data_IF_316102078761
#
_entry.id   IF_316102078761
#
_cell.length_a   1.000
_cell.length_b   1.000
_cell.length_c   1.000
_cell.angle_alpha   90.00
_cell.angle_beta   90.00
_cell.angle_gamma   90.00
#
_symmetry.space_group_name_H-M   'P 1'
#
loop_
_entity.id
_entity.type
_entity.pdbx_description
1 polymer ?
#
# COMPACT_ATOMS: atom_id res chain seq x y z
N UNK A 1 -7.61 31.54 32.19
CA UNK A 1 -8.35 30.97 31.33
C UNK A 1 -7.21 29.12 30.73
N UNK A 2 -7.29 27.90 30.93
CA UNK A 2 -6.05 27.11 30.43
C UNK A 2 -7.04 27.07 28.97
N UNK A 3 -5.94 27.57 27.74
CA UNK A 3 -6.64 26.98 26.62
C UNK A 3 -6.32 25.29 26.26
N UNK A 4 -7.46 25.46 25.98
CA UNK A 4 -7.47 23.94 25.50
C UNK A 4 -6.19 23.76 24.28
N UNK A 5 -5.46 22.61 24.92
CA UNK A 5 -4.45 22.40 24.02
C UNK A 5 -4.52 21.64 22.88
N UNK A 6 -3.50 21.95 21.56
CA UNK A 6 -3.76 21.46 20.56
C UNK A 6 -4.01 20.00 20.83
N UNK A 7 -4.60 19.46 19.72
CA UNK A 7 -4.90 17.92 19.51
C UNK A 7 -3.47 17.53 18.49
N UNK A 8 -2.34 16.46 19.08
CA UNK A 8 -1.74 16.43 18.56
C UNK A 8 -1.40 15.00 17.80
N UNK A 9 -2.58 14.51 17.93
CA UNK A 9 -3.06 13.57 16.72
C UNK A 9 -3.64 14.15 15.59
N UNK A 10 -4.76 15.72 15.53
CA UNK A 10 -4.57 16.23 14.27
C UNK A 10 -3.64 17.09 14.12
N UNK A 11 -2.51 17.69 14.23
CA UNK A 11 -1.26 17.54 13.95
C UNK A 11 -0.65 16.63 12.74
N UNK A 12 -0.79 15.91 13.11
CA UNK A 12 -0.74 14.23 12.71
C UNK A 12 -1.26 13.31 11.20
N UNK A 13 -2.37 14.08 11.38
CA UNK A 13 -3.53 13.82 10.73
C UNK A 13 -4.24 12.65 11.24
N UNK A 14 -4.01 12.54 12.06
CA UNK A 14 -4.66 11.14 12.62
C UNK A 14 -5.81 11.21 13.49
N UNK A 15 -5.88 12.07 13.94
CA UNK A 15 -7.35 12.27 14.33
C UNK A 15 -8.78 11.74 14.15
N UNK A 16 -8.63 10.34 15.20
CA UNK A 16 -10.29 9.84 14.93
C UNK A 16 -11.65 10.20 15.54
N UNK A 17 -11.37 11.17 16.18
CA UNK A 17 -12.31 11.80 16.75
C UNK A 17 -13.34 13.06 15.93
N UNK A 18 -12.68 13.42 15.23
CA UNK A 18 -12.93 14.75 13.78
C UNK A 18 -14.33 15.86 15.53
N UNK A 19 -15.41 16.05 14.85
CA UNK A 19 -15.68 17.27 15.38
C UNK A 19 -16.33 16.91 17.19
N UNK A 20 -15.92 15.59 17.85
CA UNK A 20 -16.07 15.13 19.36
C UNK A 20 -14.71 15.01 19.50
N UNK A 21 -13.42 15.84 19.14
CA UNK A 21 -12.50 15.84 20.03
C UNK A 21 -12.17 17.08 20.56
N UNK A 22 -12.09 16.47 22.36
CA UNK A 22 -11.66 17.27 23.18
C UNK A 22 -10.77 18.38 22.73
N UNK A 23 -9.80 18.25 22.06
CA UNK A 23 -8.22 18.89 22.03
C UNK A 23 -8.75 20.17 20.96
N UNK A 24 -7.87 21.25 20.60
CA UNK A 24 -8.31 21.99 19.87
C UNK A 24 -7.66 21.56 18.27
N UNK A 25 -8.33 21.19 17.03
CA UNK A 25 -7.94 22.01 15.99
C UNK A 25 -7.24 23.21 15.40
N UNK A 26 -6.53 23.24 14.75
CA UNK A 26 -6.20 24.25 14.13
C UNK A 26 -7.07 25.22 12.92
N UNK A 27 -8.02 24.69 12.34
CA UNK A 27 -8.85 24.91 11.10
C UNK A 27 -10.54 25.45 12.07
N UNK A 28 -11.26 25.98 11.14
CA UNK A 28 -12.62 26.10 11.57
C UNK A 28 -13.12 24.83 11.00
N UNK A 29 -12.93 24.02 10.93
CA UNK A 29 -14.02 22.37 10.33
C UNK A 29 -12.85 21.18 11.03
N UNK A 30 -13.84 20.31 11.89
CA UNK A 30 -13.00 19.51 12.51
C UNK A 30 -12.25 18.07 11.90
N UNK A 31 -13.22 18.16 9.78
CA UNK A 31 -12.79 17.24 9.23
C UNK A 31 -11.35 17.57 8.36
N UNK A 32 -10.66 19.35 8.92
CA UNK A 32 -9.73 19.38 7.87
C UNK A 32 -8.65 18.44 8.56
N UNK A 33 -7.88 17.96 7.10
CA UNK A 33 -6.19 17.76 7.02
C UNK A 33 -5.40 18.30 8.29
N UNK A 34 -5.14 17.63 8.96
CA UNK A 34 -4.00 18.00 10.04
C UNK A 34 -2.60 18.65 9.21
N UNK A 35 -1.82 19.68 9.99
CA UNK A 35 -1.07 20.50 8.96
C UNK A 35 0.27 19.56 8.30
N UNK A 36 0.78 18.49 9.20
CA UNK A 36 1.80 17.84 8.48
C UNK A 36 1.12 17.04 7.49
N UNK A 37 0.01 16.83 6.84
CA UNK A 37 -0.46 16.64 5.41
C UNK A 37 -0.27 17.98 4.63
N UNK A 38 -0.71 18.95 5.29
CA UNK A 38 -0.11 20.47 4.02
C UNK A 38 1.35 20.57 3.80
N UNK A 39 2.05 20.19 4.67
CA UNK A 39 3.58 20.76 4.55
C UNK A 39 4.08 20.68 2.69
N UNK A 40 4.38 21.56 2.03
CA UNK A 40 4.67 21.62 0.74
C UNK A 40 3.21 21.68 -0.24
N UNK A 41 2.40 22.04 0.49
CA UNK A 41 0.81 22.51 -0.96
C UNK A 41 0.56 23.99 -0.76
N UNK A 42 0.30 24.65 -1.89
CA UNK A 42 -0.37 25.93 -2.62
C UNK A 42 -1.60 25.76 -2.08
N UNK A 43 -1.98 26.71 -3.16
CA UNK A 43 -3.50 26.90 -2.72
C UNK A 43 -4.42 25.42 -3.59
N UNK A 44 -5.51 25.15 -2.84
CA UNK A 44 -6.59 24.05 -3.90
C UNK A 44 -6.65 24.17 -5.18
N UNK A 45 -6.48 23.62 -6.16
CA UNK A 45 -6.90 23.51 -7.55
C UNK A 45 -7.95 22.66 -7.60
N UNK A 46 -8.72 21.54 -6.92
CA UNK A 46 -9.67 21.39 -6.86
C UNK A 46 -10.02 20.44 -5.66
N UNK A 47 -11.44 20.56 -5.84
CA UNK A 47 -12.35 19.57 -4.60
C UNK A 47 -12.81 18.52 -5.28
N UNK A 48 -13.03 17.20 -5.17
CA UNK A 48 -13.60 16.17 -5.60
C UNK A 48 -14.40 15.63 -4.69
N UNK A 49 -15.81 15.51 -4.56
CA UNK A 49 -16.56 14.53 -3.83
C UNK A 49 -16.92 12.90 -4.43
N UNK A 50 -17.15 11.89 -3.67
CA UNK A 50 -17.59 10.60 -4.68
C UNK A 50 -18.12 10.70 -5.46
N UNK A 51 -19.59 11.04 -5.43
CA UNK A 51 -20.52 10.84 -5.98
C UNK A 51 -20.54 12.22 -6.81
N UNK A 52 -19.41 12.96 -7.11
CA UNK A 52 -19.16 13.85 -8.29
C UNK A 52 -18.69 13.53 -9.66
N UNK A 53 -18.29 11.61 -9.23
CA UNK A 53 -17.28 11.01 -10.44
C UNK A 53 -18.23 10.44 -11.31
N UNK A 54 -17.98 10.38 -12.14
CA UNK A 54 -19.61 10.52 -13.34
C UNK A 54 -19.84 8.53 -13.20
N UNK A 55 -20.61 8.86 -12.33
CA UNK A 55 -21.45 7.59 -11.72
C UNK A 55 -22.06 7.24 -13.15
N UNK A 56 -21.96 6.76 -14.24
CA UNK A 56 -22.27 7.00 -15.30
C UNK A 56 -22.70 8.05 -16.28
N UNK A 57 -22.19 8.62 -17.24
CA UNK A 57 -22.45 9.68 -17.92
C UNK A 57 -22.86 8.88 -19.42
N UNK A 58 -23.86 8.82 -20.22
CA UNK A 58 -23.79 8.07 -21.25
C UNK A 58 -22.66 8.49 -22.35
N UNK A 59 -21.86 7.46 -22.56
CA UNK A 59 -21.21 7.55 -24.59
C UNK A 59 -20.04 6.17 -24.18
N UNK A 60 -20.66 5.25 -24.73
CA UNK A 60 -20.31 4.25 -25.49
C UNK A 60 -19.59 3.08 -25.61
N UNK A 61 -18.66 3.23 -24.66
CA UNK A 61 -17.95 2.24 -23.92
C UNK A 61 -18.57 1.42 -22.59
N UNK A 62 -19.11 0.25 -22.63
CA UNK A 62 -20.05 -0.88 -22.07
C UNK A 62 -18.26 -1.73 -21.76
N UNK A 63 -17.44 -0.96 -21.92
CA UNK A 63 -16.19 -2.21 -21.62
C UNK A 63 -16.69 -2.23 -19.51
N UNK A 64 -16.01 -3.59 -19.63
CA UNK A 64 -16.58 -4.07 -17.99
C UNK A 64 -14.75 -3.61 -17.65
N UNK A 65 -14.45 -3.00 -16.33
CA UNK A 65 -13.08 -2.83 -16.00
C UNK A 65 -12.36 -4.06 -15.23
N UNK A 66 -11.78 -4.91 -16.28
CA UNK A 66 -11.03 -5.75 -15.83
C UNK A 66 -9.29 -5.72 -15.31
N UNK A 67 -8.72 -6.06 -15.11
CA UNK A 67 -7.08 -6.22 -14.95
C UNK A 67 -6.94 -7.17 -16.07
N UNK A 68 -6.06 -6.31 -17.15
CA UNK A 68 -5.42 -7.32 -17.99
C UNK A 68 -4.02 -7.45 -17.94
N UNK A 69 -3.33 -8.22 -18.80
CA UNK A 69 -2.33 -8.13 -19.12
C UNK A 69 -1.16 -8.05 -17.81
N UNK A 70 -1.35 -8.97 -16.86
CA UNK A 70 -0.86 -8.73 -15.71
C UNK A 70 0.22 -9.97 -16.08
N UNK A 71 1.23 -9.31 -15.36
CA UNK A 71 2.95 -9.37 -15.88
C UNK A 71 3.57 -9.45 -14.77
N UNK A 72 4.34 -10.28 -13.78
CA UNK A 72 5.45 -9.94 -13.27
C UNK A 72 7.07 -9.09 -13.85
N UNK A 73 7.56 -8.31 -13.95
CA UNK A 73 8.46 -7.42 -14.04
C UNK A 73 10.06 -7.21 -13.15
N UNK A 74 9.74 -7.24 -12.02
CA UNK A 74 10.98 -7.27 -11.05
C UNK A 74 10.66 -7.43 -9.60
N UNK A 75 11.34 -7.94 -9.08
CA UNK A 75 11.17 -8.00 -6.80
C UNK A 75 12.73 -7.35 -6.24
N UNK A 76 12.63 -6.56 -5.34
CA UNK A 76 13.88 -7.11 -4.67
C UNK A 76 13.45 -7.35 -2.67
N UNK A 77 13.99 -7.57 -2.29
CA UNK A 77 14.16 -7.84 -0.69
C UNK A 77 15.05 -6.24 -0.31
N UNK A 78 14.35 -5.68 1.03
CA UNK A 78 15.28 -4.56 1.74
C UNK A 78 16.09 -5.52 2.74
N UNK A 79 17.20 -5.40 2.28
CA UNK A 79 18.60 -5.73 3.78
C UNK A 79 18.49 -5.07 5.27
N UNK A 80 18.45 -5.75 6.35
CA UNK A 80 18.51 -5.26 7.41
C UNK A 80 19.60 -4.31 7.95
N UNK A 81 20.25 -3.34 6.73
CA UNK A 81 21.19 -2.83 7.30
C UNK A 81 20.81 -0.96 7.37
N UNK A 82 21.79 -0.56 7.85
CA UNK A 82 21.66 1.20 8.10
C UNK A 82 21.75 2.26 7.04
N UNK A 83 22.66 1.42 5.45
CA UNK A 83 22.53 1.84 4.20
C UNK A 83 21.37 1.16 3.36
N UNK A 84 20.87 2.02 2.53
CA UNK A 84 19.89 1.50 1.23
C UNK A 84 20.19 0.08 1.06
N UNK A 85 20.23 -1.13 1.10
CA UNK A 85 20.79 -1.71 0.30
C UNK A 85 19.62 -3.06 0.53
N UNK A 86 19.87 -3.26 -1.38
CA UNK A 86 18.29 -4.41 -1.62
C UNK A 86 19.36 -5.75 -2.42
N UNK A 87 18.47 -7.11 -2.00
CA UNK A 87 18.76 -8.25 -2.82
C UNK A 87 18.18 -8.02 -3.98
N UNK A 88 18.53 -8.39 -5.47
CA UNK A 88 17.68 -8.55 -6.70
C UNK A 88 17.33 -10.26 -7.48
N UNK A 89 16.52 -10.65 -7.72
CA UNK A 89 15.46 -10.51 -7.69
C UNK A 89 14.90 -10.46 -6.12
N UNK A 90 15.83 -10.85 -5.61
CA UNK A 90 15.52 -11.42 -3.50
C UNK A 90 14.67 -12.29 -3.69
N UNK A 91 13.91 -12.94 -2.77
CA UNK A 91 12.39 -14.02 -2.90
C UNK A 91 11.69 -13.64 -1.32
N UNK A 92 10.77 -13.46 -1.83
CA UNK A 92 9.79 -13.93 -0.58
C UNK A 92 9.99 -14.60 0.73
N UNK A 93 9.19 -14.71 1.60
CA UNK A 93 9.83 -15.86 2.70
C UNK A 93 9.07 -17.32 2.37
N UNK A 94 9.66 -18.08 2.37
CA UNK A 94 8.73 -19.61 2.50
C UNK A 94 8.06 -19.58 3.33
N UNK A 95 6.41 -20.21 3.05
CA UNK A 95 5.94 -20.46 3.86
C UNK A 95 6.24 -22.05 4.78
N UNK A 96 6.04 -21.93 5.75
CA UNK A 96 6.79 -22.94 7.01
C UNK A 96 5.21 -23.33 7.17
N UNK A 97 4.94 -24.69 6.74
CA UNK A 97 3.86 -25.27 7.64
C UNK A 97 4.01 -25.26 8.89
N UNK A 98 3.85 -24.57 9.96
CA UNK A 98 3.67 -25.16 11.67
C UNK A 98 2.44 -25.62 11.50
N UNK A 99 2.20 -26.73 12.20
CA UNK A 99 0.98 -27.83 12.13
C UNK A 99 0.26 -27.33 13.74
N UNK A 100 -0.75 -26.54 13.64
CA UNK A 100 -1.77 -26.29 14.61
C UNK A 100 -2.11 -27.57 15.49
N UNK A 101 -2.19 -27.54 16.64
CA UNK A 101 -2.20 -26.08 17.57
C UNK A 101 -0.51 -25.47 17.66
N UNK A 102 -0.16 -24.33 17.72
CA UNK A 102 1.39 -23.59 18.41
C UNK A 102 0.70 -22.06 18.51
N UNK A 103 1.67 -21.84 19.76
CA UNK A 103 1.25 -20.58 20.74
C UNK A 103 2.21 -19.69 20.19
N UNK A 104 2.16 -18.23 20.29
CA UNK A 104 3.22 -16.98 19.65
C UNK A 104 2.97 -15.95 20.45
N UNK A 105 4.10 -15.28 20.74
CA UNK A 105 4.18 -14.22 21.56
C UNK A 105 3.25 -12.94 20.85
N UNK A 106 2.66 -12.14 21.99
CA UNK A 106 2.48 -11.06 21.26
C UNK A 106 3.68 -10.21 20.56
N UNK A 107 3.01 -9.66 19.53
CA UNK A 107 4.28 -8.61 18.66
C UNK A 107 4.66 -7.76 19.36
N UNK A 108 5.93 -7.80 19.52
CA UNK A 108 6.81 -6.37 19.81
C UNK A 108 7.60 -5.94 19.15
N UNK A 109 8.27 -4.87 19.22
CA UNK A 109 9.43 -3.94 18.09
C UNK A 109 8.79 -2.87 17.47
N UNK A 110 10.05 -2.84 16.35
CA UNK A 110 9.20 -1.70 15.40
C UNK A 110 9.03 -2.47 14.18
N UNK A 111 8.20 -2.00 13.65
CA UNK A 111 7.53 -2.33 12.26
C UNK A 111 7.36 -1.20 11.29
N UNK A 112 7.81 -1.38 9.72
CA UNK A 112 7.99 -0.80 9.17
C UNK A 112 6.27 -0.20 8.62
N UNK A 113 5.83 1.17 8.20
CA UNK A 113 4.61 1.37 8.04
C UNK A 113 4.39 1.36 6.57
N UNK A 114 6.02 2.43 5.86
CA UNK A 114 6.45 2.05 4.40
C UNK A 114 7.72 2.10 5.04
N UNK A 115 8.41 1.11 3.85
CA UNK A 115 9.70 0.54 4.29
C UNK A 115 10.50 1.17 3.09
N UNK A 116 10.09 1.58 2.23
CA UNK A 116 10.95 2.19 0.68
C UNK A 116 10.90 3.96 1.23
N UNK A 117 10.15 4.49 1.69
CA UNK A 117 10.34 5.62 2.56
C UNK A 117 10.79 5.87 3.72
N UNK A 118 11.42 4.96 4.58
CA UNK A 118 11.93 4.55 5.78
C UNK A 118 13.33 4.68 5.31
N UNK A 119 13.45 3.78 3.91
CA UNK A 119 15.49 3.59 3.93
C UNK A 119 15.50 4.35 2.58
N UNK A 120 14.86 4.69 2.06
CA UNK A 120 14.97 6.05 0.75
C UNK A 120 14.29 6.45 0.78
N UNK A 121 14.67 7.88 1.98
CA UNK A 121 13.53 9.05 2.31
C UNK A 121 13.71 10.02 1.01
N UNK A 122 14.88 10.37 0.35
CA UNK A 122 14.51 10.97 -0.67
C UNK A 122 14.02 10.58 -1.98
N UNK A 123 14.06 9.48 -2.16
CA UNK A 123 13.57 8.98 -3.41
C UNK A 123 12.67 7.32 -3.14
N UNK A 124 11.85 7.47 -2.86
CA UNK A 124 10.97 6.03 -2.29
C UNK A 124 10.48 5.15 -3.60
N UNK A 125 10.94 5.37 -4.34
CA UNK A 125 10.70 4.77 -6.16
C UNK A 125 12.31 3.96 -6.51
N UNK A 126 13.09 4.24 -5.96
CA UNK A 126 14.83 4.44 -6.45
C UNK A 126 14.31 2.63 -6.40
N UNK A 127 14.28 1.90 -5.49
CA UNK A 127 14.63 0.51 -5.12
C UNK A 127 14.09 0.02 -6.64
N UNK A 128 12.82 0.20 -6.76
CA UNK A 128 11.66 -0.24 -7.84
C UNK A 128 12.52 -0.62 -9.52
N UNK A 129 13.30 0.66 -9.51
CA UNK A 129 14.11 0.95 -10.65
C UNK A 129 15.48 0.44 -10.66
N UNK A 130 15.74 0.24 -9.95
CA UNK A 130 17.29 -0.45 -9.77
C UNK A 130 16.95 -1.87 -9.39
N UNK A 131 16.09 -2.02 -8.90
CA UNK A 131 15.41 -4.18 -9.29
C UNK A 131 14.86 -3.98 -11.08
N UNK A 132 14.25 -3.26 -11.72
CA UNK A 132 14.16 -2.67 -12.99
C UNK A 132 15.47 -3.05 -13.86
N UNK A 133 16.49 -2.33 -14.07
CA UNK A 133 17.72 -1.86 -14.23
C UNK A 133 18.18 -3.11 -14.71
N UNK A 134 18.14 -4.42 -13.32
CA UNK A 134 19.16 -5.30 -13.06
C UNK A 134 18.01 -6.61 -14.08
N UNK A 135 16.80 -6.54 -14.04
CA UNK A 135 15.69 -7.76 -14.23
C UNK A 135 15.19 -7.41 -15.46
N UNK A 136 14.91 -5.91 -15.82
CA UNK A 136 13.81 -6.00 -17.11
C UNK A 136 15.00 -4.33 -18.12
N UNK A 137 16.35 -4.51 -18.39
CA UNK A 137 17.26 -3.61 -19.10
C UNK A 137 16.76 -2.87 -19.99
N UNK A 138 16.00 -3.12 -20.83
CA UNK A 138 15.18 -2.74 -22.48
C UNK A 138 13.66 -2.59 -21.91
N UNK A 139 13.40 -2.30 -20.67
CA UNK A 139 11.81 -2.23 -20.27
C UNK A 139 11.77 -0.43 -20.84
N UNK A 140 11.10 0.14 -21.23
CA UNK A 140 10.27 1.00 -21.99
C UNK A 140 9.87 1.77 -21.01
N UNK A 141 9.85 2.57 -20.69
CA UNK A 141 9.01 3.44 -19.63
C UNK A 141 7.70 4.47 -20.12
N UNK A 142 8.19 4.50 -21.72
CA UNK A 142 6.66 4.56 -22.27
C UNK A 142 5.60 3.82 -22.54
N UNK A 143 5.69 2.47 -22.00
CA UNK A 143 5.02 1.56 -22.09
C UNK A 143 4.02 1.51 -20.90
N UNK A 144 4.07 2.71 -19.99
CA UNK A 144 3.43 3.06 -18.69
C UNK A 144 2.95 4.47 -18.68
N UNK A 145 1.69 4.62 -17.84
CA UNK A 145 0.99 5.69 -17.39
C UNK A 145 0.72 6.24 -16.26
N UNK A 146 1.53 5.42 -15.67
CA UNK A 146 0.94 5.43 -13.96
C UNK A 146 2.06 4.54 -13.31
N UNK A 147 3.50 5.06 -12.65
CA UNK A 147 3.30 4.30 -11.42
C UNK A 147 3.28 4.51 -10.09
N UNK A 148 2.95 3.51 -9.41
CA UNK A 148 2.21 3.79 -7.86
C UNK A 148 2.85 2.17 -7.13
N UNK A 149 2.56 2.47 -5.91
CA UNK A 149 2.37 1.29 -4.95
C UNK A 149 1.03 0.43 -5.33
N UNK A 150 0.38 -0.46 -4.52
CA UNK A 150 -0.49 -0.82 -4.43
C UNK A 150 -1.53 -0.28 -3.28
N UNK A 151 -0.88 0.43 -2.15
CA UNK A 151 -1.35 1.40 -0.79
C UNK A 151 -2.37 2.45 -1.63
N UNK A 152 -1.76 3.04 -2.41
CA UNK A 152 -2.10 4.44 -3.25
C UNK A 152 -3.47 4.34 -3.82
N UNK A 153 -3.30 3.37 -4.73
CA UNK A 153 -4.76 2.56 -5.37
C UNK A 153 -5.74 1.97 -4.49
N UNK A 154 -5.52 1.24 -3.40
CA UNK A 154 -6.31 1.38 -2.16
C UNK A 154 -7.23 2.35 -1.87
N UNK A 155 -6.28 3.18 -1.09
CA UNK A 155 -6.37 4.56 -0.74
C UNK A 155 -7.49 5.41 -1.81
N UNK A 156 -7.45 5.34 -2.83
CA UNK A 156 -8.31 6.10 -3.64
C UNK A 156 -9.33 5.40 -4.09
N UNK A 157 -9.64 4.00 -4.25
CA UNK A 157 -10.45 3.19 -4.29
C UNK A 157 -11.41 3.50 -3.31
N UNK A 158 -10.86 3.40 -1.73
CA UNK A 158 -11.51 3.81 -0.50
C UNK A 158 -12.32 5.25 -0.71
N UNK A 159 -11.82 6.30 -1.37
CA UNK A 159 -12.50 7.66 -1.45
C UNK A 159 -13.60 7.11 -2.90
N UNK A 160 -13.17 6.41 -3.42
CA UNK A 160 -14.40 6.31 -4.75
C UNK A 160 -15.35 5.39 -3.74
N UNK A 161 -15.56 4.49 -3.18
CA UNK A 161 -16.49 3.61 -2.55
C UNK A 161 -16.94 4.95 -1.48
N UNK A 162 -16.88 5.83 -1.45
CA UNK A 162 -16.97 6.72 -0.06
C UNK A 162 -16.77 6.40 1.38
N UNK A 163 -15.96 5.25 1.78
CA UNK A 163 -15.04 4.37 2.81
C UNK A 163 -14.09 5.07 3.43
N UNK A 164 -13.44 6.70 3.08
CA UNK A 164 -12.10 6.95 4.00
C UNK A 164 -12.67 6.73 5.33
N UNK A 165 -11.28 5.53 6.03
CA UNK A 165 -11.45 5.14 7.57
C UNK A 165 -10.68 6.52 7.89
N UNK A 166 -9.21 7.10 7.19
CA UNK A 166 -8.45 7.59 7.58
C UNK A 166 -8.05 8.41 6.64
N UNK A 167 -7.79 10.10 7.19
CA UNK A 167 -7.26 10.92 6.28
C UNK A 167 -5.98 10.31 5.50
N UNK A 168 -5.59 10.29 4.05
CA UNK A 168 -4.70 10.29 3.80
C UNK A 168 -3.95 11.26 2.68
N UNK A 169 -2.44 11.18 2.19
CA UNK A 169 -1.95 12.06 1.63
C UNK A 169 -1.51 10.95 0.50
N UNK A 170 -1.28 11.50 -0.88
CA UNK A 170 -0.34 11.15 -2.13
C UNK A 170 0.36 12.08 -2.87
N UNK A 171 1.57 12.00 -2.84
CA UNK A 171 2.14 12.94 -4.21
C UNK A 171 2.20 12.79 -5.04
N UNK A 172 1.95 13.46 -6.55
CA UNK A 172 1.43 13.07 -7.67
C UNK A 172 2.38 13.96 -8.78
N UNK A 173 3.18 13.16 -9.29
CA UNK A 173 3.92 13.55 -10.00
C UNK A 173 4.53 13.32 -11.60
N UNK A 174 4.50 14.53 -12.56
CA UNK A 174 4.98 13.52 -13.94
C UNK A 174 6.42 13.24 -14.16
N UNK A 175 6.96 12.16 -14.36
CA UNK A 175 8.08 12.18 -15.53
C UNK A 175 7.85 11.93 -16.40
N UNK A 176 8.53 12.67 -17.84
CA UNK A 176 7.76 12.74 -19.42
C UNK A 176 6.21 12.74 -19.29
N UNK A 177 5.43 11.52 -19.58
CA UNK A 177 4.29 11.34 -19.60
C UNK A 177 3.65 10.28 -18.50
N UNK A 178 4.58 9.99 -17.79
CA UNK A 178 4.35 8.87 -16.63
C UNK A 178 3.94 9.28 -15.89
N UNK A 179 2.65 9.23 -14.64
CA UNK A 179 2.52 10.02 -13.89
C UNK A 179 2.57 8.89 -12.99
N UNK A 180 3.94 9.42 -11.39
CA UNK A 180 3.90 8.82 -10.32
C UNK A 180 2.83 9.32 -9.27
N UNK A 181 2.32 8.02 -8.55
CA UNK A 181 1.30 8.15 -7.21
C UNK A 181 2.66 7.89 -6.01
N UNK A 182 2.80 8.50 -4.87
CA UNK A 182 3.84 8.81 -4.07
C UNK A 182 3.07 8.90 -2.70
N UNK A 183 2.80 7.39 -2.16
CA UNK A 183 2.77 7.23 -0.72
C UNK A 183 3.59 8.30 -0.07
N UNK A 184 2.76 9.25 0.96
CA UNK A 184 3.00 9.91 1.69
C UNK A 184 2.55 9.31 3.47
N UNK A 185 3.22 9.38 4.20
CA UNK A 185 2.71 8.56 5.99
C UNK A 185 3.41 10.13 6.58
N UNK A 186 2.84 10.16 7.83
CA UNK A 186 2.99 10.83 8.40
C UNK A 186 4.52 10.34 10.00
N UNK A 187 4.28 8.59 9.52
CA UNK A 187 5.18 8.02 10.43
C UNK A 187 5.65 6.73 9.38
N UNK A 188 6.98 6.48 9.61
CA UNK A 188 7.32 5.58 8.61
C UNK A 188 7.88 3.82 9.19
N UNK A 189 7.54 4.13 11.01
CA UNK A 189 7.62 3.07 11.76
C UNK A 189 6.55 3.22 12.58
N UNK A 190 6.30 1.73 13.20
CA UNK A 190 5.33 1.75 14.06
C UNK A 190 6.01 1.13 15.20
N UNK A 191 6.17 1.25 16.84
CA UNK A 191 6.31 1.14 18.08
C UNK A 191 5.50 0.77 18.53
N UNK A 192 5.85 -0.85 18.65
CA UNK A 192 4.92 -1.62 19.56
C UNK A 192 5.02 -2.16 21.13
N UNK A 193 5.05 -1.55 21.76
CA UNK A 193 5.71 -1.74 23.58
C UNK A 193 4.57 -2.96 23.83
N UNK A 194 4.76 -4.26 24.43
CA UNK A 194 4.18 -5.08 24.39
C UNK A 194 2.84 -4.96 25.55
N UNK A 195 2.93 -4.26 26.27
CA UNK A 195 1.79 -4.18 27.32
C UNK A 195 0.36 -3.57 27.10
N UNK A 196 0.25 -3.16 25.33
CA UNK A 196 -1.18 -2.61 25.00
C UNK A 196 -1.57 -4.04 23.76
N UNK A 197 -2.85 -3.42 23.34
CA UNK A 197 -3.70 -4.42 23.07
C UNK A 197 -3.63 -5.08 21.78
N UNK A 198 -1.74 -5.42 21.23
CA UNK A 198 -1.58 -5.58 20.06
C UNK A 198 -1.89 -6.98 19.44
N UNK A 199 -1.55 -7.18 17.99
CA UNK A 199 -2.02 -8.67 17.51
C UNK A 199 -1.29 -9.40 17.74
N UNK A 200 -1.14 -10.34 16.91
CA UNK A 200 -0.20 -11.74 16.89
C UNK A 200 0.39 -12.09 15.69
N UNK A 201 0.16 -10.80 14.70
CA UNK A 201 0.39 -10.91 12.96
C UNK A 201 1.61 -11.09 13.20
N UNK A 202 2.51 -10.28 13.08
CA UNK A 202 4.33 -10.36 12.85
C UNK A 202 4.81 -11.67 13.64
N UNK A 203 4.48 -12.13 15.08
CA UNK A 203 4.60 -12.92 15.71
C UNK A 203 4.32 -14.62 15.04
N UNK A 204 3.11 -14.48 14.53
CA UNK A 204 2.55 -15.53 13.30
C UNK A 204 3.23 -15.68 12.24
N UNK A 205 3.33 -14.82 11.69
CA UNK A 205 4.51 -14.61 10.35
C UNK A 205 5.80 -15.21 10.53
N UNK A 206 6.86 -14.55 11.38
CA UNK A 206 7.55 -15.14 11.76
C UNK A 206 7.85 -16.61 12.46
N UNK A 207 6.81 -17.11 13.00
CA UNK A 207 6.73 -18.91 12.97
C UNK A 207 6.41 -19.60 12.15
N UNK A 208 5.71 -18.86 10.92
CA UNK A 208 5.27 -19.76 9.46
C UNK A 208 5.69 -19.74 8.58
N UNK A 209 6.67 -18.57 8.72
CA UNK A 209 7.78 -17.94 7.57
C UNK A 209 9.03 -17.96 7.41
N UNK A 210 10.00 -18.33 6.73
CA UNK A 210 11.27 -18.37 7.04
C UNK A 210 11.98 -17.98 5.44
N UNK A 211 13.07 -17.10 5.60
CA UNK A 211 13.87 -16.57 4.19
C UNK A 211 14.81 -17.68 4.14
N UNK A 212 15.33 -17.89 2.61
CA UNK A 212 15.94 -18.23 2.37
C UNK A 212 17.98 -18.02 3.12
N UNK A 213 18.99 -19.34 2.99
CA UNK A 213 19.94 -18.69 3.86
C UNK A 213 21.05 -17.38 3.20
N UNK A 214 21.06 -17.31 1.28
CA UNK A 214 21.02 -16.24 0.99
C UNK A 214 20.82 -15.11 1.65
N UNK A 215 19.34 -14.93 1.67
CA UNK A 215 19.07 -13.60 1.47
C UNK A 215 18.34 -13.13 3.26
N UNK A 216 18.98 -13.88 4.03
CA UNK A 216 18.16 -14.48 5.83
C UNK A 216 18.43 -13.06 5.96
N UNK A 217 19.18 -12.05 5.98
CA UNK A 217 18.42 -10.75 6.44
C UNK A 217 17.30 -9.40 5.85
N UNK A 218 16.54 -10.47 4.79
CA UNK A 218 15.73 -9.92 4.27
C UNK A 218 14.62 -9.09 5.36
N UNK A 219 13.95 -8.09 5.03
CA UNK A 219 12.98 -7.07 6.37
C UNK A 219 11.87 -7.31 5.20
N UNK A 220 12.04 -7.21 4.22
CA UNK A 220 10.57 -7.36 3.08
C UNK A 220 10.65 -7.89 1.91
N UNK A 221 9.84 -8.58 1.23
CA UNK A 221 9.62 -8.96 -0.14
C UNK A 221 8.78 -7.94 -0.91
N UNK A 222 9.69 -7.20 -2.29
CA UNK A 222 8.79 -5.94 -2.59
C UNK A 222 8.21 -6.75 -4.16
N UNK A 223 7.15 -7.05 -4.91
CA UNK A 223 7.12 -7.58 -6.28
C UNK A 223 6.71 -6.11 -6.76
N UNK A 224 7.37 -6.17 -8.31
CA UNK A 224 6.85 -5.04 -9.36
C UNK A 224 6.50 -5.59 -10.88
N UNK A 225 5.07 -5.28 -10.75
CA UNK A 225 4.11 -5.97 -11.99
C UNK A 225 3.47 -4.86 -12.93
N UNK A 226 2.99 -5.20 -14.09
CA UNK A 226 2.46 -4.49 -14.53
C UNK A 226 1.32 -5.26 -15.21
N UNK A 227 0.30 -4.03 -15.52
CA UNK A 227 -1.33 -4.79 -15.73
C UNK A 227 -2.06 -3.53 -16.33
N UNK A 228 -2.77 -3.70 -17.25
CA UNK A 228 -4.32 -2.74 -17.70
C UNK A 228 -5.29 -2.28 -16.81
N UNK A 229 -5.48 -1.42 -16.43
CA UNK A 229 -6.68 -0.95 -15.27
C UNK A 229 -7.95 -0.20 -15.82
N UNK A 230 -8.46 -0.28 -16.81
CA UNK A 230 -9.68 0.50 -17.51
C UNK A 230 -8.86 1.07 -18.63
N UNK A 231 -7.75 0.46 -19.64
CA UNK A 231 -6.73 0.98 -20.36
C UNK A 231 -5.96 2.22 -19.80
N UNK A 232 -5.67 2.11 -18.43
CA UNK A 232 -4.29 2.78 -17.51
C UNK A 232 -3.24 1.49 -17.84
N UNK A 233 -2.15 1.67 -18.56
CA UNK A 233 -0.73 0.88 -18.11
C UNK A 233 -0.49 1.35 -16.78
N UNK A 234 -0.17 0.73 -15.97
CA UNK A 234 0.08 0.59 -14.61
C UNK A 234 1.34 -0.10 -14.46
N UNK A 235 2.82 0.21 -13.92
CA UNK A 235 3.50 -0.23 -12.84
C UNK A 235 3.34 -0.09 -11.41
N UNK A 236 3.09 -1.37 -10.60
CA UNK A 236 2.72 -1.22 -9.63
C UNK A 236 3.80 -2.29 -8.60
N UNK A 237 3.89 -1.76 -7.71
CA UNK A 237 4.81 -1.92 -6.49
C UNK A 237 3.76 -2.78 -5.49
N UNK A 238 3.89 -3.93 -5.10
CA UNK A 238 3.43 -3.91 -3.58
C UNK A 238 4.39 -5.43 -3.02
N UNK A 239 4.12 -5.48 -1.54
CA UNK A 239 4.68 -6.43 -0.44
C UNK A 239 3.82 -7.52 -0.84
N UNK A 240 4.45 -8.70 -0.76
CA UNK A 240 4.31 -10.30 -0.93
C UNK A 240 5.03 -10.71 0.81
N UNK A 241 3.84 -11.33 1.24
CA UNK A 241 4.19 -11.76 3.04
C UNK A 241 4.85 -13.17 2.63
N UNK A 242 4.91 -13.73 1.83
CA UNK A 242 5.43 -15.21 1.14
C UNK A 242 4.97 -15.94 0.14
N UNK A 243 5.61 -16.80 0.10
CA UNK A 243 5.20 -18.21 -1.43
C UNK A 243 5.08 -19.37 -0.66
N UNK A 244 4.28 -20.23 -1.47
CA UNK A 244 4.43 -21.79 -0.99
C UNK A 244 5.88 -21.93 -1.60
N UNK A 245 6.04 -23.47 -1.11
CA UNK A 245 7.34 -23.98 -1.83
C UNK A 245 6.80 -24.73 -3.07
N UNK A 246 8.27 -25.21 -3.70
CA UNK A 246 7.19 -25.79 -5.12
C UNK A 246 6.81 -26.71 -5.28
N UNK A 247 6.37 -27.80 -4.43
CA UNK A 247 5.60 -28.93 -4.42
C UNK A 247 4.12 -28.91 -4.46
N UNK A 248 3.71 -27.12 -4.22
CA UNK A 248 2.38 -26.71 -3.87
C UNK A 248 1.31 -27.33 -3.21
N UNK A 249 2.07 -28.08 -1.90
CA UNK A 249 1.36 -28.69 -1.04
C UNK A 249 1.46 -27.76 0.12
N UNK A 250 0.69 -27.15 0.24
CA UNK A 250 0.47 -26.00 1.83
C UNK A 250 -0.40 -27.46 2.69
N UNK A 251 0.50 -28.09 3.05
CA UNK A 251 0.37 -29.74 3.83
C UNK A 251 -0.66 -28.60 5.39
N UNK A 252 -2.04 -29.10 4.97
CA UNK A 252 -2.58 -28.73 6.20
C UNK A 252 -4.12 -29.21 5.63
N UNK A 253 -4.99 -29.94 6.29
CA UNK A 253 -6.50 -29.92 6.11
C UNK A 253 -7.08 -28.90 6.19
N UNK A 254 -6.90 -28.58 4.85
CA UNK A 254 -8.19 -27.15 4.69
C UNK A 254 -9.25 -27.64 4.79
N UNK A 255 -10.29 -26.89 6.28
CA UNK A 255 -11.71 -27.02 5.74
C UNK A 255 -12.25 -25.91 4.76
N UNK A 256 -12.66 -25.96 3.36
CA UNK A 256 -13.33 -24.85 2.59
C UNK A 256 -14.51 -24.01 3.71
N UNK A 257 -14.78 -22.67 3.36
CA UNK A 257 -15.47 -22.23 4.60
C UNK A 257 -16.80 -21.54 4.05
N UNK A 258 -17.70 -21.33 4.61
CA UNK A 258 -19.09 -21.08 4.42
C UNK A 258 -19.82 -19.73 4.81
N UNK A 259 -20.23 -18.93 4.20
CA UNK A 259 -20.63 -17.44 4.60
C UNK A 259 -21.61 -17.22 5.70
N UNK A 260 -21.19 -16.35 6.24
CA UNK A 260 -22.01 -15.93 7.48
C UNK A 260 -21.91 -14.34 7.61
N UNK A 261 -22.75 -13.59 7.46
CA UNK A 261 -23.52 -12.32 7.06
C UNK A 261 -23.72 -11.36 8.19
N UNK A 262 -22.45 -10.89 9.07
CA UNK A 262 -23.03 -10.24 10.38
C UNK A 262 -22.08 -8.99 10.33
N UNK A 263 -22.53 -7.40 10.07
CA UNK A 263 -22.22 -6.49 10.11
C UNK A 263 -21.23 -6.48 11.61
N UNK A 264 -19.85 -5.89 12.07
CA UNK A 264 -19.30 -4.56 12.71
C UNK A 264 -18.07 -4.24 12.10
N UNK A 265 -17.46 -3.25 12.12
CA UNK A 265 -15.95 -3.02 11.42
C UNK A 265 -14.96 -2.48 12.54
N UNK A 266 -14.97 -3.08 13.80
CA UNK A 266 -14.74 -2.21 14.51
C UNK A 266 -13.11 -2.75 15.61
N UNK A 267 -12.43 -3.89 14.71
CA UNK A 267 -11.59 -4.41 15.63
C UNK A 267 -9.91 -3.97 15.17
N UNK A 268 -10.46 -3.49 13.74
CA UNK A 268 -8.51 -2.63 13.11
C UNK A 268 -8.95 -1.28 13.36
N UNK A 269 -9.82 -0.84 13.56
CA UNK A 269 -9.89 0.33 14.27
C UNK A 269 -9.06 0.86 15.46
N UNK A 270 -9.43 -0.15 16.40
CA UNK A 270 -9.09 -0.07 18.00
C UNK A 270 -7.50 0.13 18.10
N UNK A 271 -6.74 -0.85 17.25
CA UNK A 271 -5.19 -0.63 17.60
C UNK A 271 -4.83 0.63 17.03
N UNK A 272 -4.79 1.81 16.89
CA UNK A 272 -4.87 2.92 16.34
C UNK A 272 -4.58 4.20 17.87
N UNK A 273 -5.56 3.97 18.95
CA UNK A 273 -5.73 5.04 19.88
C UNK A 273 -4.83 5.14 20.87
N UNK A 274 -3.61 3.87 20.92
CA UNK A 274 -2.72 3.99 22.19
C UNK A 274 -1.15 4.33 21.37
N UNK A 275 -0.71 5.78 21.35
CA UNK A 275 -0.10 6.12 20.84
C UNK A 275 1.21 6.83 21.44
N UNK A 276 2.14 6.06 21.66
CA UNK A 276 3.73 6.72 22.02
C UNK A 276 4.75 6.70 20.77
N UNK A 277 4.47 7.94 19.70
CA UNK A 277 5.42 7.70 18.98
C UNK A 277 6.69 8.66 18.97
N UNK A 278 7.83 7.81 18.80
CA UNK A 278 9.28 8.89 18.36
C UNK A 278 8.71 9.19 17.12
N UNK A 279 9.34 10.43 16.36
CA UNK A 279 9.52 10.73 15.22
C UNK A 279 10.93 9.65 14.90
N UNK A 280 10.79 9.39 13.20
CA UNK A 280 11.94 8.21 12.88
C UNK A 280 13.14 9.04 12.84
N UNK A 281 13.68 8.94 13.38
CA UNK A 281 15.07 9.74 13.41
C UNK A 281 15.79 9.50 11.67
N UNK A 282 15.60 10.42 10.61
CA UNK A 282 15.81 10.43 8.97
C UNK A 282 17.78 10.49 9.38
N UNK A 283 18.03 9.22 9.65
CA UNK A 283 19.04 8.91 9.40
C UNK A 283 19.03 9.21 7.59
N UNK A 284 19.51 10.68 7.31
CA UNK A 284 19.72 11.07 5.91
C UNK A 284 21.13 10.08 5.30
N UNK A 285 20.77 8.60 4.99
CA UNK A 285 21.77 7.92 3.92
C UNK A 285 21.56 8.79 2.70
N UNK A 286 22.87 9.82 2.26
CA UNK A 286 23.00 10.13 1.25
C UNK A 286 23.47 9.06 0.36
N UNK A 287 23.08 7.80 0.35
CA UNK A 287 23.94 6.25 -0.16
C UNK A 287 22.45 6.60 -0.87
N UNK A 288 22.98 6.25 -2.43
CA UNK A 288 21.77 5.93 -3.72
C UNK A 288 21.54 4.08 -2.87
N UNK A 289 20.46 3.86 -3.38
CA UNK A 289 20.29 2.20 -3.09
C UNK A 289 21.54 1.31 -3.81
N UNK A 290 21.90 -0.05 -2.88
CA UNK A 290 23.25 -0.41 -3.38
C UNK A 290 22.22 -1.81 -4.07
N UNK A 291 22.86 -3.01 -4.83
CA UNK A 291 21.73 -3.85 -5.45
C UNK A 291 22.81 -4.90 -5.24
N UNK A 292 22.43 -6.21 -4.57
CA UNK A 292 23.25 -7.13 -4.74
C UNK A 292 22.44 -8.20 -5.24
N UNK A 293 23.06 -9.05 -6.20
CA UNK A 293 21.91 -10.13 -7.42
C UNK A 293 22.23 -11.04 -6.43
N UNK A 294 21.22 -11.23 -5.82
CA UNK A 294 20.63 -12.17 -4.33
C UNK A 294 19.32 -12.79 -4.74
N UNK A 295 18.77 -14.07 -4.66
CA UNK A 295 17.60 -14.48 -4.26
C UNK A 295 17.20 -15.50 -5.43
N UNK A 296 16.22 -15.51 -5.60
CA UNK A 296 15.29 -16.29 -7.12
C UNK A 296 14.25 -15.66 -7.41
N UNK A 297 13.73 -15.66 -8.55
CA UNK A 297 12.20 -15.11 -9.27
C UNK A 297 11.64 -16.42 -8.81
N UNK A 298 10.35 -16.01 -8.10
CA UNK A 298 9.36 -17.23 -7.48
C UNK A 298 8.01 -16.78 -8.38
N UNK A 299 7.13 -17.61 -8.56
CA UNK A 299 6.46 -17.45 -9.77
C UNK A 299 5.08 -17.19 -8.65
N UNK A 300 4.61 -16.10 -9.64
CA UNK A 300 2.82 -15.65 -9.27
C UNK A 300 1.98 -16.59 -8.48
N UNK A 301 1.76 -17.71 -8.96
CA UNK A 301 0.78 -18.77 -8.62
C UNK A 301 1.20 -19.06 -7.07
N UNK A 302 2.65 -18.91 -6.60
CA UNK A 302 2.87 -18.97 -5.37
C UNK A 302 3.12 -18.49 -4.36
N UNK A 303 2.22 -17.27 -4.90
CA UNK A 303 2.84 -16.12 -3.72
C UNK A 303 1.74 -15.95 -2.92
N UNK A 304 2.04 -15.76 -1.55
CA UNK A 304 0.22 -15.68 -0.50
C UNK A 304 0.90 -14.12 0.39
N UNK A 305 -0.65 -14.34 0.77
CA UNK A 305 -0.71 -12.81 1.97
C UNK A 305 -0.92 -14.12 3.04
N UNK A 306 -0.65 -13.38 4.23
CA UNK A 306 -0.56 -13.79 5.36
C UNK A 306 -1.67 -12.85 6.30
N UNK A 307 -2.77 -13.44 7.10
CA UNK A 307 -3.26 -13.20 8.17
C UNK A 307 -3.93 -13.74 9.22
N UNK A 308 -3.50 -12.85 10.66
CA UNK A 308 -4.66 -13.87 11.44
C UNK A 308 -5.73 -12.99 11.78
N UNK A 309 -6.57 -13.48 12.74
CA UNK A 309 -7.64 -13.41 13.62
C UNK A 309 -8.09 -13.94 14.89
N UNK A 310 -8.79 -13.37 15.56
CA UNK A 310 -9.50 -13.90 16.61
C UNK A 310 -10.15 -15.08 16.63
N UNK A 311 -10.58 -15.97 17.00
CA UNK A 311 -11.33 -16.90 16.68
C UNK A 311 -12.69 -16.96 16.22
N UNK A 312 -13.10 -16.28 17.51
CA UNK A 312 -14.78 -15.52 17.38
C UNK A 312 -14.93 -14.37 16.80
N UNK A 313 -14.14 -14.12 16.00
CA UNK A 313 -14.34 -13.43 14.79
C UNK A 313 -13.71 -13.43 12.98
N UNK A 314 -14.63 -14.65 12.68
CA UNK A 314 -14.16 -14.77 11.20
C UNK A 314 -13.15 -13.76 10.32
N UNK A 315 -12.45 -13.86 9.15
CA UNK A 315 -12.47 -12.70 8.34
C UNK A 315 -13.20 -13.14 7.27
N UNK A 316 -13.73 -11.64 7.44
CA UNK A 316 -14.59 -11.21 5.84
C UNK A 316 -13.72 -10.85 5.01
N UNK A 317 -13.32 -12.21 3.72
CA UNK A 317 -13.01 -12.09 2.78
C UNK A 317 -13.23 -10.74 1.99
N UNK A 318 -14.06 -9.27 1.86
CA UNK A 318 -14.29 -8.45 1.21
C UNK A 318 -13.24 -7.68 1.68
N UNK A 319 -12.97 -7.56 3.15
CA UNK A 319 -11.92 -6.84 3.77
C UNK A 319 -10.70 -6.68 3.34
N UNK A 320 -10.18 -7.82 2.56
CA UNK A 320 -8.83 -8.02 2.30
C UNK A 320 -9.07 -8.06 0.41
N UNK A 321 -10.11 -8.58 0.07
CA UNK A 321 -10.05 -8.17 -1.30
C UNK A 321 -9.12 -7.23 -2.20
N UNK A 322 -9.31 -5.95 -1.77
CA UNK A 322 -8.94 -4.68 -2.81
C UNK A 322 -7.40 -5.02 -2.51
N UNK A 323 -7.10 -5.03 -1.04
CA UNK A 323 -5.75 -5.47 -1.52
C UNK A 323 -4.92 -6.42 -1.93
N UNK A 324 -5.98 -7.34 -2.20
CA UNK A 324 -5.00 -8.89 -2.71
C UNK A 324 -5.61 -8.92 -4.41
N UNK A 325 -6.49 -8.05 -4.94
CA UNK A 325 -6.63 -7.67 -6.23
C UNK A 325 -5.96 -6.99 -6.79
N UNK A 326 -5.80 -5.81 -6.38
CA UNK A 326 -4.50 -4.87 -6.56
C UNK A 326 -3.20 -5.37 -7.06
N UNK A 327 -2.55 -6.46 -6.50
CA UNK A 327 -1.33 -7.41 -6.41
C UNK A 327 -1.53 -8.17 -6.84
N UNK A 328 -2.96 -9.33 -7.35
CA UNK A 328 -3.26 -10.19 -7.88
C UNK A 328 -2.32 -11.83 -7.15
N UNK A 329 -2.89 -11.26 -5.64
CA UNK A 329 -2.11 -12.39 -5.40
C UNK A 329 -3.13 -13.67 -4.94
N UNK A 330 -2.63 -14.87 -5.21
CA UNK A 330 -3.61 -15.69 -5.75
C UNK A 330 -4.13 -16.71 -4.41
N UNK A 331 -2.90 -16.22 -3.38
CA UNK A 331 -3.34 -17.22 -1.62
C UNK A 331 -3.55 -16.39 -0.56
N UNK A 332 -4.49 -17.16 0.12
CA UNK A 332 -4.85 -16.00 1.40
C UNK A 332 -4.06 -17.26 2.33
N UNK A 333 -3.72 -17.24 3.18
CA UNK A 333 -3.21 -17.80 4.24
C UNK A 333 -4.11 -17.20 5.62
N UNK A 334 -4.57 -18.06 6.35
CA UNK A 334 -5.48 -16.98 7.73
C UNK A 334 -5.08 -17.81 8.85
N UNK A 335 -4.41 -17.11 9.70
CA UNK A 335 -3.94 -17.69 11.12
C UNK A 335 -5.48 -17.88 12.08
N UNK A 336 -6.36 -18.28 12.96
CA UNK A 336 -7.36 -17.94 13.41
C UNK A 336 -6.94 -18.45 15.24
N UNK A 337 -6.75 -18.11 16.07
CA UNK A 337 -6.15 -18.16 17.51
C UNK A 337 -6.91 -17.42 18.26
N UNK A 338 -7.11 -18.32 19.53
CA UNK A 338 -7.43 -17.65 21.29
C UNK A 338 -5.85 -17.47 22.33
N UNK A 339 -5.92 -15.75 21.95
CA UNK A 339 -5.05 -15.04 22.64
C UNK A 339 -3.46 -15.56 22.36
N UNK A 340 -3.25 -15.84 20.50
CA UNK A 340 -2.21 -16.25 20.41
C UNK A 340 -1.71 -17.82 20.45
N UNK A 341 -3.25 -18.24 21.18
CA UNK A 341 -2.69 -19.88 20.62
C UNK A 341 -3.73 -20.15 19.17
N UNK A 342 -2.79 -20.51 18.08
CA UNK A 342 -3.53 -20.49 16.98
C UNK A 342 -3.55 -21.99 16.93
N UNK A 343 -4.81 -22.43 16.46
CA UNK A 343 -5.82 -23.49 16.49
C UNK A 343 -5.74 -24.20 14.87
N UNK A 344 -6.40 -23.25 14.16
CA UNK A 344 -6.68 -23.59 12.57
C UNK A 344 -6.09 -22.58 11.68
N UNK A 345 -5.39 -23.21 10.63
CA UNK A 345 -4.61 -22.09 9.65
C UNK A 345 -5.60 -22.12 7.95
N UNK A 346 -6.38 -21.78 7.87
CA UNK A 346 -7.00 -21.82 6.44
C UNK A 346 -6.55 -21.22 5.27
N UNK A 347 -6.31 -21.85 4.14
CA UNK A 347 -5.71 -21.38 2.75
C UNK A 347 -7.28 -21.17 1.93
N UNK A 348 -7.12 -20.22 1.63
CA UNK A 348 -8.29 -19.47 0.33
C UNK A 348 -7.59 -19.29 -1.17
N UNK A 349 -8.31 -19.68 -1.85
CA UNK A 349 -7.77 -19.22 -3.37
C UNK A 349 -8.69 -18.05 -3.59
N UNK A 350 -7.85 -17.12 -4.37
CA UNK A 350 -8.35 -15.74 -4.33
C UNK A 350 -8.91 -15.71 -6.08
N UNK A 351 -8.62 -16.39 -6.66
CA UNK A 351 -9.13 -15.87 -8.21
C UNK A 351 -10.38 -15.98 -8.34
N UNK A 352 -11.35 -16.61 -7.87
CA UNK A 352 -12.48 -17.08 -8.05
C UNK A 352 -13.37 -16.26 -7.08
N UNK A 353 -12.84 -15.01 -6.03
CA UNK A 353 -13.00 -14.17 -5.51
C UNK A 353 -13.02 -13.13 -5.70
N UNK A 354 -11.80 -12.68 -6.82
CA UNK A 354 -10.93 -11.94 -7.70
C UNK A 354 -12.68 -11.64 -8.56
N UNK A 355 -12.69 -12.60 -9.48
CA UNK A 355 -13.54 -12.57 -10.67
C UNK A 355 -15.23 -11.91 -10.08
N UNK A 356 -15.62 -12.12 -8.45
CA UNK A 356 -17.06 -12.26 -7.86
C UNK A 356 -16.77 -10.44 -7.77
N UNK A 357 -15.31 -10.36 -7.01
CA UNK A 357 -15.75 -8.71 -6.30
C UNK A 357 -15.70 -7.93 -7.43
N UNK A 358 -15.15 -8.15 -8.90
CA UNK A 358 -14.61 -7.49 -9.73
C UNK A 358 -16.06 -6.81 -10.69
N UNK A 359 -16.94 -7.87 -11.27
CA UNK A 359 -18.06 -7.83 -11.08
C UNK A 359 -19.13 -7.31 -10.05
N UNK A 360 -19.00 -7.18 -9.06
CA UNK A 360 -19.57 -6.37 -8.19
C UNK A 360 -19.14 -5.23 -7.95
N UNK A 361 -18.29 -4.46 -8.14
CA UNK A 361 -17.26 -3.28 -8.32
C UNK A 361 -17.13 -2.33 -9.21
N UNK A 362 -17.70 -2.67 -10.39
CA UNK A 362 -18.02 -2.26 -11.78
C UNK A 362 -17.87 -0.63 -11.67
N UNK A 363 -19.15 -0.10 -11.23
CA UNK A 363 -19.25 1.17 -10.86
C UNK A 363 -17.98 1.87 -9.90
N UNK A 364 -17.38 1.61 -9.07
CA UNK A 364 -16.33 1.99 -8.30
C UNK A 364 -14.96 1.99 -9.05
N UNK A 365 -14.75 0.48 -9.83
CA UNK A 365 -13.52 0.08 -10.46
C UNK A 365 -13.55 1.40 -11.84
N UNK A 366 -14.70 1.92 -12.42
CA UNK A 366 -15.03 2.94 -13.42
C UNK A 366 -14.61 4.34 -13.01
N UNK A 367 -15.28 4.60 -11.78
CA UNK A 367 -14.86 5.72 -10.68
C UNK A 367 -13.03 6.35 -10.41
N UNK A 368 -12.99 4.88 -10.40
CA UNK A 368 -11.24 5.13 -10.10
C UNK A 368 -10.45 4.82 -11.14
N UNK A 369 -11.08 4.56 -12.23
CA UNK A 369 -10.23 4.73 -13.65
C UNK A 369 -10.46 6.51 -13.79
N UNK A 370 -11.29 6.67 -14.02
CA UNK A 370 -11.68 8.23 -14.06
C UNK A 370 -10.82 9.19 -13.31
N UNK A 371 -11.27 8.87 -12.04
CA UNK A 371 -10.28 9.76 -10.91
C UNK A 371 -8.59 9.44 -11.41
N UNK A 372 -7.95 8.26 -11.55
CA UNK A 372 -6.60 8.28 -12.11
C UNK A 372 -6.50 9.04 -13.02
N UNK A 373 -7.23 9.33 -14.46
CA UNK A 373 -7.11 10.39 -15.86
C UNK A 373 -7.45 11.53 -15.15
N UNK A 374 -8.13 12.19 -14.33
CA UNK A 374 -8.12 13.48 -13.59
C UNK A 374 -7.06 14.10 -12.75
N UNK A 375 -5.82 13.09 -12.50
CA UNK A 375 -5.18 12.80 -11.33
C UNK A 375 -4.28 13.47 -12.21
N UNK A 376 -4.01 12.82 -13.17
CA UNK A 376 -2.61 13.13 -14.36
C UNK A 376 -3.30 14.30 -14.84
N UNK A 377 -4.23 14.26 -15.38
CA UNK A 377 -4.75 15.86 -16.19
C UNK A 377 -4.20 17.37 -15.16
N UNK A 378 -4.47 16.94 -13.28
CA UNK A 378 -4.77 18.06 -12.72
C UNK A 378 -3.05 18.06 -12.56
N UNK A 379 -2.33 17.36 -12.66
CA UNK A 379 -0.57 17.33 -12.39
C UNK A 379 0.21 18.20 -13.76
N UNK A 380 -1.05 17.83 -15.04
CA UNK A 380 0.04 18.44 -16.36
C UNK A 380 -0.40 20.20 -15.94
N UNK A 381 -1.90 19.97 -15.34
CA UNK A 381 -2.48 21.41 -15.46
C UNK A 381 -1.87 22.18 -14.79
N UNK A 382 -0.47 22.33 -13.62
CA UNK A 382 0.33 23.14 -12.77
C UNK A 382 1.84 23.17 -13.67
N UNK A 383 2.79 24.07 -12.82
CA UNK A 383 3.70 24.29 -13.09
C UNK A 383 4.79 23.06 -12.74
N UNK A 384 5.56 22.55 -13.39
CA UNK A 384 6.19 21.40 -12.91
C UNK A 384 5.73 19.80 -12.89
N UNK A 385 4.37 20.41 -13.61
CA UNK A 385 3.86 18.93 -13.65
C UNK A 385 3.58 18.10 -12.25
N UNK A 386 3.05 18.82 -10.72
CA UNK A 386 2.83 18.07 -9.41
C UNK A 386 1.84 18.87 -9.16
N UNK A 387 1.27 17.89 -8.22
CA UNK A 387 0.20 18.39 -7.24
C UNK A 387 0.20 17.47 -6.10
N UNK A 388 -0.42 17.85 -5.01
CA UNK A 388 -0.70 16.97 -3.95
C UNK A 388 -2.01 16.86 -3.68
N UNK A 389 -2.72 14.84 -3.46
CA UNK A 389 -3.84 14.42 -3.26
C UNK A 389 -3.96 14.52 -1.78
N UNK A 390 -5.01 14.71 -1.48
CA UNK A 390 -5.35 14.88 0.08
C UNK A 390 -6.66 14.31 0.37
N UNK A 391 -6.96 13.00 0.63
CA UNK A 391 -8.19 12.35 0.70
C UNK A 391 -8.46 12.73 2.12
N UNK A 392 -9.99 13.51 2.32
CA UNK A 392 -10.45 13.57 4.01
C UNK A 392 -11.28 13.41 4.16
N UNK A 393 -11.27 11.85 5.63
CA UNK A 393 -11.87 11.72 6.37
C UNK A 393 -13.20 12.63 6.52
N UNK A 394 -14.52 12.08 6.97
CA UNK A 394 -15.62 13.26 7.45
C UNK A 394 -16.99 12.58 6.87
N UNK A 395 -17.81 13.40 7.68
CA UNK A 395 -19.59 13.64 6.63
C UNK A 395 -19.20 13.96 5.34
N UNK A 396 -18.88 14.62 5.15
CA UNK A 396 -18.18 15.08 3.74
C UNK A 396 -17.14 14.42 3.48
N UNK A 397 -16.51 13.31 2.88
CA UNK A 397 -16.06 13.08 2.50
C UNK A 397 -15.15 13.15 1.11
N UNK A 398 -14.30 13.60 0.81
CA UNK A 398 -13.89 15.18 -0.57
C UNK A 398 -12.05 14.38 -0.77
N UNK A 399 -12.17 14.61 -2.15
CA UNK A 399 -10.30 14.48 -2.20
C UNK A 399 -10.06 16.20 -2.64
N UNK A 400 -9.10 16.58 -2.00
CA UNK A 400 -8.59 17.81 -2.29
C UNK A 400 -7.33 17.61 -3.12
N UNK A 401 -7.16 18.26 -4.48
CA UNK A 401 -6.12 18.36 -5.41
C UNK A 401 -5.52 19.83 -4.93
N UNK A 402 -4.33 20.02 -4.41
CA UNK A 402 -3.36 21.14 -4.09
C UNK A 402 -2.64 21.56 -4.89
N UNK A 403 -1.90 22.40 -5.17
CA UNK A 403 -0.27 22.84 -5.77
C UNK A 403 0.16 22.76 -5.16
N UNK A 404 1.26 21.76 -5.82
CA UNK A 404 3.01 21.18 -4.86
C UNK A 404 3.93 22.35 -4.89
N UNK A 405 4.52 22.50 -3.98
CA UNK A 405 5.44 23.66 -3.74
C UNK A 405 6.63 22.46 -3.56
N UNK A 406 6.31 21.69 -3.63
CA UNK A 406 8.02 20.99 -3.64
C UNK A 406 8.77 20.65 -5.02
N UNK A 407 9.95 21.25 -4.91
CA UNK A 407 11.13 21.46 -6.31
C UNK A 407 11.10 20.13 -6.66
N UNK A 408 11.89 18.97 -5.48
CA UNK A 408 13.04 17.26 -6.08
C UNK A 408 11.54 16.39 -6.80
N UNK A 409 12.70 16.05 -7.58
CA UNK A 409 12.35 15.00 -8.53
C UNK A 409 12.17 14.28 -8.13
N UNK A 410 11.14 12.90 -8.77
CA UNK A 410 10.75 11.81 -8.12
C UNK A 410 11.62 10.69 -8.52
N UNK A 411 12.53 10.85 -8.98
CA UNK A 411 14.18 10.02 -9.35
C UNK A 411 15.09 10.71 -9.02
N UNK A 412 16.32 9.61 -8.59
CA UNK A 412 17.05 10.62 -8.94
C UNK A 412 17.83 10.65 -10.59
N UNK A 413 18.74 11.33 -10.55
CA UNK A 413 18.84 11.71 -12.15
C UNK A 413 20.09 10.54 -13.16
N UNK A 414 20.46 9.52 -12.38
CA UNK A 414 21.00 9.08 -12.96
C UNK A 414 20.17 7.14 -13.72
N UNK A 415 19.05 7.31 -12.64
CA UNK A 415 17.83 6.45 -12.74
C UNK A 415 16.96 6.90 -14.20
N UNK A 416 16.95 8.21 -13.93
CA UNK A 416 16.09 9.15 -14.74
C UNK A 416 16.97 8.31 -16.26
N UNK A 417 18.32 8.93 -16.68
CA UNK A 417 19.03 8.61 -17.80
C UNK A 417 19.32 7.00 -17.55
N UNK A 418 18.63 5.77 -16.92
CA UNK A 418 18.61 4.48 -17.13
C UNK A 418 17.68 4.09 -18.15
N UNK A 419 16.52 4.79 -18.13
CA UNK A 419 15.17 4.29 -18.86
C UNK A 419 14.58 5.38 -19.90
N UNK A 420 13.86 4.88 -20.39
CA UNK A 420 13.35 5.95 -21.97
C UNK A 420 12.03 6.53 -21.25
N UNK A 421 12.05 7.60 -21.58
CA UNK A 421 10.98 8.46 -20.76
C UNK A 421 9.64 9.46 -22.19
N UNK A 422 10.27 9.62 -23.16
CA UNK A 422 10.24 10.42 -23.93
C UNK A 422 10.73 10.07 -25.39
N UNK A 423 9.62 9.76 -26.38
CA UNK A 423 10.04 10.03 -27.59
C UNK A 423 11.07 11.03 -28.05
N UNK A 424 11.83 10.17 -28.32
CA UNK A 424 13.17 11.28 -29.23
C UNK A 424 12.66 12.20 -29.91
N UNK A 425 12.30 13.73 -29.87
CA UNK A 425 12.34 14.94 -31.10
C UNK A 425 13.42 14.24 -32.73
N UNK A 426 12.28 13.99 -33.38
CA UNK A 426 13.02 13.56 -34.46
C UNK A 426 13.97 15.03 -35.02
#
# INVERSE_FOLDING_TARGET
MSSTPTCTFWLRGRCMRGASCRFKHGATSADEPGKAMLVDTGRILQTIEPHSLPAHVDNDDDSVITLTGFEFLSSYNWVDDDNPVIYVPGAPAIWKPNEPPFTVTKDQGAYFIDQNTARCATYPAEALFRSLAVMQPDLSMRDFDLVTDRNCLRKLLRFVCADVDQTFRIDVQLQGDVMFLCRWEAELKRIIRGHENFGYGHSFEHATTIFDKAIRDSTGHHRVVRYSLGGVRCLVRYEADGCTDDAGEAGGRAKTVERDDTGDTDDLLGALESMTIAPARVSTANGSVQVLEEGRVVPPSTIIEIKTRASHRRLKIDEVLPQLWFAQTPNLLVGYHTNGHFQEIHKVAMEPEFERWEKQHQAHLKNLVALLKKLRGSARSTEGQRCVVVGVRGRNCRLQIYESTRTRAVLPEDIVNLHEWEEKSQ
#
